data_IF_375868521754
#
_entry.id   IF_375868521754
#
_cell.length_a   1.000
_cell.length_b   1.000
_cell.length_c   1.000
_cell.angle_alpha   90.00
_cell.angle_beta   90.00
_cell.angle_gamma   90.00
#
_symmetry.space_group_name_H-M   'P 1'
#
loop_
_entity.id
_entity.type
_entity.pdbx_description
1 polymer ?
#
# COMPACT_ATOMS: atom_id res chain seq x y z
N UNK A 1 -8.55 -7.32 9.79
CA UNK A 1 -7.75 -8.54 9.08
C UNK A 1 -6.42 -8.93 9.70
N UNK A 2 -5.57 -7.82 10.07
CA UNK A 2 -4.29 -8.33 10.72
C UNK A 2 -4.70 -9.17 11.78
N UNK A 3 -5.20 -8.30 12.84
CA UNK A 3 -5.67 -8.98 14.16
C UNK A 3 -6.42 -10.35 13.97
N UNK A 4 -6.89 -10.78 13.02
CA UNK A 4 -7.13 -12.11 13.03
C UNK A 4 -6.58 -12.82 12.31
N UNK A 5 -5.65 -12.43 11.55
CA UNK A 5 -4.07 -13.29 11.34
C UNK A 5 -3.70 -13.93 12.84
N UNK A 6 -3.38 -12.61 13.37
CA UNK A 6 -2.89 -12.91 14.63
C UNK A 6 -3.09 -13.42 15.32
N UNK A 7 -4.54 -13.72 15.65
CA UNK A 7 -5.35 -14.52 16.58
C UNK A 7 -5.36 -16.03 15.85
N UNK A 8 -5.26 -16.15 14.59
CA UNK A 8 -4.79 -17.32 13.95
C UNK A 8 -3.62 -18.33 14.50
N UNK A 9 -2.56 -17.17 14.09
CA UNK A 9 -1.07 -17.62 14.14
C UNK A 9 -0.66 -18.59 15.86
N UNK A 10 -1.47 -18.04 16.82
CA UNK A 10 -1.66 -18.45 17.89
C UNK A 10 -2.52 -19.15 18.62
N UNK A 11 -4.02 -19.45 18.24
CA UNK A 11 -4.92 -20.16 18.25
C UNK A 11 -5.12 -21.67 19.04
N UNK A 12 -4.19 -22.39 17.82
CA UNK A 12 -3.90 -23.95 18.07
C UNK A 12 -2.00 -23.97 18.58
N UNK A 13 -1.78 -23.39 19.58
CA UNK A 13 -0.44 -23.64 20.31
C UNK A 13 -0.03 -22.88 21.35
N UNK A 14 1.25 -22.84 21.51
CA UNK A 14 1.54 -22.12 23.02
C UNK A 14 3.07 -21.21 22.49
N UNK A 15 3.13 -21.10 20.87
CA UNK A 15 3.98 -20.25 20.37
C UNK A 15 4.16 -18.38 20.44
N UNK A 16 5.07 -17.99 21.16
CA UNK A 16 4.47 -16.06 21.39
C UNK A 16 4.46 -15.58 19.66
N UNK A 17 3.39 -14.68 19.83
CA UNK A 17 2.78 -13.99 18.68
C UNK A 17 4.42 -13.37 18.05
N UNK A 18 5.18 -12.84 18.81
CA UNK A 18 6.24 -12.39 17.93
C UNK A 18 7.50 -13.25 17.54
N UNK A 19 7.20 -14.69 18.22
CA UNK A 19 8.30 -15.85 17.04
C UNK A 19 7.78 -15.63 16.00
N UNK A 20 6.70 -14.94 15.42
CA UNK A 20 6.55 -15.43 14.21
C UNK A 20 6.93 -14.10 13.09
N UNK A 21 7.45 -13.41 13.90
CA UNK A 21 7.76 -12.32 13.54
C UNK A 21 8.76 -12.07 11.92
N UNK A 22 8.93 -11.44 10.73
CA UNK A 22 8.84 -11.68 9.22
C UNK A 22 10.66 -12.04 9.52
N UNK A 23 11.37 -11.15 10.33
CA UNK A 23 12.74 -11.20 9.84
C UNK A 23 13.29 -12.50 10.54
N UNK A 24 12.41 -13.27 11.63
CA UNK A 24 12.70 -14.66 12.02
C UNK A 24 12.68 -15.45 11.32
N UNK A 25 13.18 -16.74 12.50
CA UNK A 25 12.54 -17.90 11.65
C UNK A 25 11.76 -18.39 11.50
N UNK A 26 10.64 -18.70 11.07
CA UNK A 26 9.55 -19.42 11.20
C UNK A 26 9.31 -20.41 12.37
N UNK A 27 8.25 -20.41 13.09
CA UNK A 27 8.31 -21.60 14.15
C UNK A 27 7.73 -22.80 13.06
N UNK A 28 8.39 -23.97 14.01
CA UNK A 28 7.59 -24.93 13.10
C UNK A 28 6.65 -25.77 14.06
N UNK A 29 5.28 -25.91 12.64
CA UNK A 29 3.79 -26.19 13.31
C UNK A 29 3.64 -27.46 12.99
N UNK A 30 3.34 -28.37 14.08
CA UNK A 30 3.17 -29.69 14.34
C UNK A 30 1.91 -29.75 12.96
N UNK A 31 1.67 -31.22 12.57
CA UNK A 31 0.32 -31.05 11.96
C UNK A 31 -0.83 -31.62 12.65
N UNK A 32 -0.82 -31.46 14.21
CA UNK A 32 -2.04 -32.23 14.91
C UNK A 32 -2.07 -30.52 15.27
N UNK A 33 -1.56 -29.45 15.03
CA UNK A 33 -2.29 -28.06 15.57
C UNK A 33 -2.02 -27.13 14.74
N UNK A 34 -2.44 -27.50 13.20
CA UNK A 34 -3.06 -26.74 12.00
C UNK A 34 -3.47 -25.07 12.39
N UNK A 35 -2.96 -24.15 11.93
CA UNK A 35 -3.66 -23.00 12.08
C UNK A 35 -5.00 -23.17 11.57
N UNK A 36 -6.24 -22.44 12.58
CA UNK A 36 -7.51 -22.41 11.96
C UNK A 36 -7.50 -21.95 10.72
N UNK A 37 -8.35 -22.62 9.52
CA UNK A 37 -8.99 -21.67 8.46
C UNK A 37 -9.46 -20.22 8.31
N UNK A 38 -8.69 -19.84 7.93
CA UNK A 38 -8.63 -18.05 7.65
C UNK A 38 -9.37 -17.84 5.94
N UNK A 39 -10.95 -17.14 6.87
CA UNK A 39 -11.91 -16.64 5.75
C UNK A 39 -11.67 -15.28 5.78
N UNK A 40 -11.14 -14.39 4.70
CA UNK A 40 -11.01 -12.43 4.47
C UNK A 40 -12.95 -12.20 3.96
N UNK A 41 -12.97 -11.26 4.23
CA UNK A 41 -14.16 -10.98 3.75
C UNK A 41 -13.83 -8.75 4.07
N UNK A 42 -13.20 -8.35 2.62
CA UNK A 42 -12.88 -7.09 3.15
C UNK A 42 -13.67 -5.83 2.56
N UNK A 43 -13.98 -5.36 3.60
CA UNK A 43 -14.90 -4.12 3.76
C UNK A 43 -14.36 -2.32 3.28
N UNK A 44 -12.95 -2.51 2.56
CA UNK A 44 -12.75 -1.61 1.81
C UNK A 44 -11.87 -2.06 0.93
N UNK A 45 -11.95 -1.17 -0.24
CA UNK A 45 -10.77 -1.73 -0.98
C UNK A 45 -9.78 -0.35 -1.32
N UNK A 46 -8.62 -1.45 -0.81
CA UNK A 46 -7.38 -0.75 -0.36
C UNK A 46 -5.91 -1.29 0.31
N UNK A 47 -6.70 -1.98 1.31
CA UNK A 47 -5.24 -2.51 1.72
C UNK A 47 -4.37 -3.69 1.06
N UNK A 48 -5.54 -4.63 0.56
CA UNK A 48 -5.14 -5.68 0.43
C UNK A 48 -4.59 -6.98 1.08
N UNK A 49 -5.34 -6.85 2.26
CA UNK A 49 -4.48 -7.54 3.20
C UNK A 49 -5.36 -9.22 3.26
N UNK A 50 -6.41 -9.14 2.17
CA UNK A 50 -7.33 -10.53 2.20
C UNK A 50 -6.39 -11.51 1.58
N UNK A 51 -5.21 -10.90 0.84
CA UNK A 51 -4.63 -12.18 -0.14
C UNK A 51 -3.73 -13.12 0.17
N UNK A 52 -3.01 -12.00 1.58
CA UNK A 52 -1.58 -12.86 1.72
C UNK A 52 -1.54 -13.26 3.46
N UNK A 53 -0.55 -14.11 3.88
CA UNK A 53 -0.25 -14.35 5.49
C UNK A 53 0.64 -13.20 6.36
N UNK A 54 0.70 -12.47 6.05
CA UNK A 54 1.47 -11.07 6.40
C UNK A 54 0.27 -10.62 7.10
N UNK A 55 0.51 -9.78 8.77
CA UNK A 55 -0.27 -9.37 9.04
C UNK A 55 0.72 -8.12 9.94
N UNK A 56 -0.10 -7.11 9.89
CA UNK A 56 1.16 -5.68 10.33
C UNK A 56 0.35 -5.35 12.01
N UNK A 57 1.51 -5.85 13.19
CA UNK A 57 0.77 -5.50 14.72
C UNK A 57 1.73 -4.93 15.12
N UNK A 58 1.10 -3.61 16.08
CA UNK A 58 2.10 -2.96 16.82
C UNK A 58 2.21 -3.33 17.57
N UNK A 59 3.53 -3.37 18.12
CA UNK A 59 4.49 -3.76 19.73
C UNK A 59 4.53 -2.48 20.33
N UNK A 60 3.54 -2.16 20.90
CA UNK A 60 3.34 -1.19 22.17
C UNK A 60 3.95 -0.68 22.99
N UNK A 61 5.42 -1.27 23.86
CA UNK A 61 6.01 -0.84 24.37
C UNK A 61 7.20 -0.73 23.39
N UNK A 62 7.28 -1.14 22.06
CA UNK A 62 8.62 -0.45 21.02
C UNK A 62 8.08 0.93 20.40
N UNK A 63 7.14 1.28 20.34
CA UNK A 63 6.18 2.18 19.54
C UNK A 63 6.42 1.31 18.31
N UNK A 64 6.42 0.76 17.76
CA UNK A 64 6.66 -0.22 16.45
C UNK A 64 5.81 -0.97 16.14
N UNK A 65 5.76 -1.04 14.44
CA UNK A 65 4.74 -1.83 13.72
C UNK A 65 5.95 -2.94 13.24
N UNK A 66 5.57 -4.51 13.50
CA UNK A 66 5.95 -5.76 12.99
C UNK A 66 5.27 -6.19 11.91
N UNK A 67 5.97 -6.73 11.18
CA UNK A 67 4.95 -8.18 10.09
C UNK A 67 5.43 -9.54 11.43
N UNK A 68 3.80 -10.18 11.30
CA UNK A 68 4.27 -11.58 11.49
C UNK A 68 3.82 -11.88 10.28
N UNK A 69 3.71 -13.38 10.00
CA UNK A 69 3.06 -13.99 9.26
C UNK A 69 3.61 -15.74 9.71
N UNK A 70 3.57 -16.76 8.94
CA UNK A 70 3.32 -18.00 8.53
C UNK A 70 2.98 -18.20 7.47
N UNK A 71 3.98 -19.27 6.54
CA UNK A 71 3.71 -20.00 5.37
C UNK A 71 2.48 -20.63 4.99
N UNK A 72 2.17 -21.39 6.01
CA UNK A 72 1.05 -21.75 6.09
C UNK A 72 -0.44 -21.16 6.56
N UNK A 73 -0.12 -20.08 7.28
CA UNK A 73 -1.38 -19.62 7.83
C UNK A 73 -2.21 -18.56 6.29
N UNK A 74 -2.35 -18.82 5.14
CA UNK A 74 -2.61 -18.52 4.10
C UNK A 74 -4.88 -18.62 4.47
N UNK A 75 -4.91 -17.44 4.01
CA UNK A 75 -6.41 -16.96 3.59
C UNK A 75 -7.07 -18.38 2.82
N UNK A 76 -7.52 -19.00 3.41
CA UNK A 76 -8.41 -20.14 2.56
C UNK A 76 -9.63 -19.50 1.26
N UNK A 77 -10.17 -18.57 1.75
CA UNK A 77 -10.89 -17.59 0.30
C UNK A 77 -11.06 -16.33 0.87
N UNK A 78 -10.38 -15.37 -0.03
CA UNK A 78 -11.46 -13.98 0.29
C UNK A 78 -12.46 -13.98 -0.35
N UNK A 79 -13.33 -13.41 0.03
CA UNK A 79 -14.61 -12.97 -0.42
C UNK A 79 -15.20 -11.73 -0.77
N UNK A 80 -14.89 -11.00 -2.00
CA UNK A 80 -15.23 -9.97 -2.16
C UNK A 80 -16.20 -9.34 -2.76
N UNK A 81 -17.85 -8.93 -2.05
CA UNK A 81 -18.97 -8.46 -1.91
C UNK A 81 -18.31 -6.88 -2.12
N UNK A 82 -18.58 -6.38 -3.67
CA UNK A 82 -18.44 -4.95 -3.18
C UNK A 82 -19.91 -4.51 -2.53
N UNK A 83 -20.97 -4.61 -1.88
CA UNK A 83 -22.12 -4.09 -1.16
C UNK A 83 -21.58 -4.21 0.42
N UNK A 84 -20.98 -4.80 0.96
CA UNK A 84 -20.02 -4.41 2.04
C UNK A 84 -19.10 -3.07 1.88
N UNK A 85 -18.97 -2.34 1.20
CA UNK A 85 -17.98 -1.42 0.52
C UNK A 85 -19.20 -0.11 0.63
N UNK A 86 -20.43 -0.42 0.27
CA UNK A 86 -21.22 1.05 -0.31
C UNK A 86 -21.11 2.21 0.88
N UNK A 87 -20.86 1.51 2.41
CA UNK A 87 -21.46 2.36 3.66
C UNK A 87 -19.93 2.80 3.87
N UNK A 88 -19.21 2.78 3.35
CA UNK A 88 -17.42 3.48 3.30
C UNK A 88 -17.67 4.70 3.10
N UNK A 89 -17.08 5.64 4.26
CA UNK A 89 -17.62 7.64 3.54
C UNK A 89 -16.73 8.20 2.30
N UNK A 90 -16.76 8.57 1.60
CA UNK A 90 -16.66 9.04 0.58
C UNK A 90 -14.72 9.40 0.68
N UNK A 91 -14.44 10.06 1.69
CA UNK A 91 -13.11 10.39 1.91
C UNK A 91 -12.12 8.79 2.17
N UNK A 92 -12.90 7.90 3.15
CA UNK A 92 -12.23 6.69 3.26
C UNK A 92 -12.16 6.05 1.84
N UNK A 93 -13.26 6.21 0.78
CA UNK A 93 -13.58 5.71 -0.18
C UNK A 93 -11.44 6.34 -1.25
N UNK A 94 -12.03 7.68 -0.97
CA UNK A 94 -10.68 8.12 -1.95
C UNK A 94 -9.36 7.62 -1.36
N UNK A 95 -9.00 7.77 0.29
CA UNK A 95 -7.43 7.14 0.88
C UNK A 95 -7.82 5.61 0.37
N UNK A 96 -8.60 4.94 0.63
CA UNK A 96 -8.03 3.50 0.46
C UNK A 96 -8.34 3.43 -0.68
N UNK A 97 -8.99 3.80 -1.66
CA UNK A 97 -8.45 3.49 -3.10
C UNK A 97 -7.35 3.75 -3.76
N UNK A 98 -7.22 5.29 -3.11
CA UNK A 98 -5.77 5.79 -3.48
C UNK A 98 -4.46 4.82 -2.99
N UNK A 99 -4.63 4.34 -1.64
CA UNK A 99 -3.78 2.77 -1.35
C UNK A 99 -3.56 2.17 -2.18
N UNK A 100 -4.22 1.51 -2.95
CA UNK A 100 -4.60 -0.10 -3.71
C UNK A 100 -3.53 0.45 -5.35
N UNK A 101 -3.77 1.92 -5.61
CA UNK A 101 -3.39 2.68 -6.54
C UNK A 101 -1.50 3.03 -6.04
N UNK A 102 -0.83 3.50 -4.98
CA UNK A 102 0.32 3.15 -4.61
C UNK A 102 0.63 1.75 -4.62
N UNK A 103 -0.33 0.85 -4.14
CA UNK A 103 1.18 -0.38 -4.08
C UNK A 103 1.28 -1.23 -5.06
N UNK A 104 -0.07 -0.72 -6.61
CA UNK A 104 0.12 -1.75 -8.15
C UNK A 104 1.53 -0.84 -8.44
N UNK A 105 1.28 0.80 -8.40
CA UNK A 105 2.44 1.30 -8.86
C UNK A 105 3.80 0.94 -7.90
N UNK A 106 4.03 0.51 -7.06
CA UNK A 106 5.16 0.37 -6.38
C UNK A 106 5.88 -0.83 -6.58
N UNK A 107 4.61 -1.70 -6.51
CA UNK A 107 4.92 -3.04 -6.63
C UNK A 107 5.43 -3.37 -8.27
N UNK A 108 4.80 -2.83 -9.26
CA UNK A 108 5.36 -2.71 -10.49
C UNK A 108 6.82 -2.37 -11.49
N UNK A 109 6.93 -0.99 -10.27
CA UNK A 109 8.40 -0.38 -10.12
C UNK A 109 9.82 -0.96 -9.62
N UNK A 110 9.35 -2.46 -8.51
CA UNK A 110 9.86 -2.79 -7.37
C UNK A 110 11.37 -3.64 -8.93
N UNK A 111 12.40 -3.90 -8.94
CA UNK A 111 13.26 -4.17 -9.64
C UNK A 111 13.23 -5.97 -9.25
N UNK A 112 13.26 -6.74 -10.36
CA UNK A 112 12.88 -8.37 -9.72
C UNK A 112 11.88 -8.48 -11.32
N UNK A 113 12.26 -10.08 -11.94
CA UNK A 113 11.04 -10.64 -12.78
C UNK A 113 10.27 -11.51 -12.00
N UNK A 114 8.95 -11.24 -12.14
CA UNK A 114 7.74 -11.78 -11.37
C UNK A 114 6.35 -11.12 -12.63
N UNK A 115 6.54 -12.29 -13.25
CA UNK A 115 5.61 -11.82 -14.54
C UNK A 115 3.87 -11.94 -14.02
N UNK A 116 3.70 -12.85 -12.99
CA UNK A 116 2.39 -12.93 -12.85
C UNK A 116 2.03 -11.31 -11.59
N UNK A 117 2.81 -11.29 -10.55
CA UNK A 117 2.58 -9.50 -10.19
C UNK A 117 2.54 -8.34 -10.85
N UNK A 118 3.51 -8.55 -11.81
CA UNK A 118 3.66 -7.25 -12.89
C UNK A 118 2.20 -7.21 -13.83
N UNK A 119 1.60 -8.30 -13.99
CA UNK A 119 0.27 -8.10 -14.55
C UNK A 119 -0.74 -8.09 -13.58
N UNK A 120 -1.01 -8.51 -12.93
CA UNK A 120 -2.16 -7.99 -11.51
C UNK A 120 -1.35 -6.80 -11.29
N UNK A 121 -0.32 -5.73 -11.26
CA UNK A 121 -0.52 -4.24 -11.08
C UNK A 121 -0.77 -3.81 -11.89
N UNK A 122 -0.56 -4.57 -13.10
CA UNK A 122 -1.03 -3.43 -14.55
C UNK A 122 -2.40 -3.52 -14.38
N UNK A 123 -3.49 -4.39 -14.64
CA UNK A 123 -4.82 -4.97 -14.06
C UNK A 123 -5.42 -4.06 -13.27
N UNK A 124 -4.90 -4.10 -11.97
CA UNK A 124 -4.94 -3.75 -10.62
C UNK A 124 -5.31 -1.43 -11.03
N UNK A 125 -4.22 -0.93 -11.68
CA UNK A 125 -3.82 0.04 -12.35
C UNK A 125 -5.31 0.36 -13.28
N UNK A 126 -5.68 -0.56 -14.13
CA UNK A 126 -6.55 -0.53 -15.02
C UNK A 126 -8.33 -0.22 -14.62
N UNK A 127 -8.30 -1.07 -13.78
CA UNK A 127 -9.53 -0.96 -12.83
C UNK A 127 -9.54 0.19 -11.93
N UNK A 128 -8.54 0.75 -11.14
CA UNK A 128 -8.49 1.28 -9.77
C UNK A 128 -8.64 3.07 -10.91
N UNK A 129 -7.65 3.39 -11.81
CA UNK A 129 -7.93 4.46 -12.97
C UNK A 129 -9.04 4.74 -13.21
N UNK A 130 -9.92 3.67 -13.69
CA UNK A 130 -11.44 3.91 -14.14
C UNK A 130 -11.95 4.23 -12.95
N UNK A 131 -11.96 3.49 -12.13
CA UNK A 131 -13.18 3.50 -10.82
C UNK A 131 -13.12 4.29 -9.58
N UNK A 132 -12.23 4.36 -9.47
CA UNK A 132 -11.74 5.27 -7.92
C UNK A 132 -12.11 6.46 -8.20
N UNK A 133 -12.37 7.18 -9.49
CA UNK A 133 -12.98 8.39 -8.89
C UNK A 133 -14.81 8.48 -8.61
N UNK A 134 -15.20 7.22 -9.96
CA UNK A 134 -16.60 6.81 -9.51
C UNK A 134 -17.21 6.35 -8.22
N UNK A 135 -16.55 5.74 -7.91
CA UNK A 135 -16.64 5.34 -6.69
C UNK A 135 -16.79 6.20 -5.54
N UNK A 136 -15.89 7.26 -5.78
CA UNK A 136 -15.71 8.25 -4.34
C UNK A 136 -17.34 9.24 -5.15
N UNK A 137 -17.36 9.66 -5.74
CA UNK A 137 -18.07 10.59 -6.56
C UNK A 137 -19.96 9.85 -6.33
N UNK A 138 -20.04 8.83 -6.46
CA UNK A 138 -21.11 7.72 -6.64
C UNK A 138 -21.25 6.71 -5.99
N UNK A 139 -21.42 6.90 -4.28
CA UNK A 139 -20.43 5.80 -3.52
C UNK A 139 -21.82 4.77 -3.21
N UNK A 140 -22.45 4.59 -3.99
CA UNK A 140 -23.37 3.46 -4.41
C UNK A 140 -23.45 2.80 -5.88
N UNK A 141 -22.53 2.73 -6.54
CA UNK A 141 -22.73 2.69 -7.59
C UNK A 141 -21.71 1.17 -7.54
N UNK A 142 -22.73 0.20 -7.39
CA UNK A 142 -21.74 -1.27 -7.30
C UNK A 142 -21.23 -1.56 -8.07
N UNK A 143 -21.37 -1.37 -9.62
CA UNK A 143 -19.93 -1.68 -10.45
C UNK A 143 -18.74 -0.75 -10.35
N UNK A 144 -18.63 0.01 -9.78
CA UNK A 144 -17.19 1.20 -9.29
C UNK A 144 -16.83 0.51 -8.42
N UNK A 145 -17.50 0.19 -7.23
CA UNK A 145 -17.18 -0.69 -5.74
C UNK A 145 -16.53 -1.98 -6.30
N UNK A 146 -17.27 -2.65 -6.82
CA UNK A 146 -17.07 -4.04 -7.53
C UNK A 146 -15.42 -3.62 -8.09
N UNK A 147 -15.54 -3.02 -8.85
CA UNK A 147 -14.09 -2.67 -9.88
C UNK A 147 -13.13 -2.37 -8.64
N UNK A 148 -12.71 -1.07 -8.20
CA UNK A 148 -12.43 -0.84 -6.90
C UNK A 148 -11.74 -2.38 -5.97
N UNK A 149 -12.53 -2.75 -5.70
CA UNK A 149 -12.48 -3.87 -4.70
C UNK A 149 -11.54 -4.89 -5.41
N UNK A 150 -12.47 -5.57 -6.93
CA UNK A 150 -10.98 -6.33 -7.81
C UNK A 150 -9.93 -5.53 -7.44
N UNK A 151 -9.60 -4.54 -8.09
CA UNK A 151 -8.35 -3.70 -8.45
C UNK A 151 -7.21 -3.78 -6.93
N UNK A 152 -8.24 -3.55 -6.00
CA UNK A 152 -7.62 -3.49 -4.25
C UNK A 152 -6.85 -4.81 -3.99
N UNK A 153 -7.78 -6.18 -4.49
CA UNK A 153 -6.83 -7.69 -4.59
C UNK A 153 -5.78 -7.78 -5.29
N UNK A 154 -6.10 -7.13 -6.26
CA UNK A 154 -5.14 -7.14 -7.91
C UNK A 154 -3.60 -6.86 -7.01
N UNK A 155 -3.95 -5.36 -6.56
CA UNK A 155 -2.91 -4.70 -6.06
C UNK A 155 -2.07 -5.34 -5.03
N UNK A 156 -3.10 -5.92 -4.25
CA UNK A 156 -2.71 -6.63 -2.85
C UNK A 156 -1.79 -8.26 -3.21
N UNK A 157 -2.07 -8.81 -4.43
CA UNK A 157 -1.10 -10.12 -5.15
C UNK A 157 -0.21 -9.26 -5.32
N UNK A 158 0.22 -8.21 -6.05
CA UNK A 158 1.03 -7.59 -6.85
C UNK A 158 2.24 -7.51 -6.03
N UNK A 159 1.86 -6.89 -4.99
CA UNK A 159 3.07 -6.28 -3.72
C UNK A 159 3.97 -7.18 -2.94
N UNK A 160 3.46 -8.57 -3.53
CA UNK A 160 4.78 -9.93 -3.28
C UNK A 160 5.86 -9.62 -3.39
N UNK A 161 6.01 -8.67 -4.58
CA UNK A 161 7.23 -8.15 -4.88
C UNK A 161 8.11 -7.26 -4.01
N UNK A 162 7.26 -6.94 -2.98
CA UNK A 162 7.80 -5.69 -2.33
C UNK A 162 6.65 -4.36 -2.30
N UNK A 163 7.13 -2.98 -1.89
CA UNK A 163 6.87 -1.62 -1.79
C UNK A 163 7.95 -1.11 -1.77
N UNK A 164 7.86 0.85 -1.76
CA UNK A 164 9.02 1.46 -2.47
C UNK A 164 8.89 2.52 -1.01
N UNK A 165 9.34 3.38 -1.12
CA UNK A 165 10.02 5.11 -0.23
C UNK A 165 8.24 5.73 -0.17
N UNK A 166 7.46 5.49 -1.30
CA UNK A 166 6.18 5.84 -0.57
C UNK A 166 5.70 5.17 1.10
N UNK A 167 5.48 3.90 0.50
CA UNK A 167 5.34 2.92 2.09
C UNK A 167 6.52 3.05 3.08
N UNK A 168 7.76 3.11 2.65
CA UNK A 168 8.55 3.34 3.73
C UNK A 168 8.32 4.89 4.43
N UNK A 169 8.14 5.63 3.61
CA UNK A 169 8.41 7.13 4.78
C UNK A 169 6.81 6.92 5.49
N UNK A 170 5.72 6.57 4.94
CA UNK A 170 4.08 6.58 5.22
C UNK A 170 4.20 5.68 6.79
N UNK A 171 4.69 4.62 6.81
CA UNK A 171 5.07 3.90 7.79
C UNK A 171 5.17 4.35 8.65
N UNK A 172 6.38 5.51 8.90
CA UNK A 172 7.12 6.51 10.00
C UNK A 172 6.27 7.43 10.31
N UNK A 173 5.64 8.07 8.94
CA UNK A 173 4.53 9.21 9.51
C UNK A 173 3.45 8.64 10.25
N UNK A 174 2.45 7.76 9.66
CA UNK A 174 1.54 7.08 10.57
C UNK A 174 1.93 7.01 11.65
N UNK A 175 2.86 6.08 12.02
CA UNK A 175 3.26 5.62 13.09
C UNK A 175 3.37 6.92 14.53
N UNK A 176 3.87 7.86 14.03
CA UNK A 176 4.37 8.94 14.80
C UNK A 176 3.37 10.19 15.22
N UNK A 177 2.05 10.26 14.06
CA UNK A 177 1.55 11.12 14.17
C UNK A 177 -0.14 10.98 13.68
N UNK A 178 -0.21 9.54 13.96
CA UNK A 178 -1.57 8.68 13.54
C UNK A 178 -2.32 9.05 12.66
N UNK A 179 -1.98 9.66 11.58
CA UNK A 179 -2.33 9.96 10.13
C UNK A 179 -3.01 8.35 8.94
N UNK A 180 -3.83 9.00 8.53
CA UNK A 180 -4.57 8.06 8.00
C UNK A 180 -3.48 7.01 6.92
N UNK A 181 -3.08 5.90 6.99
CA UNK A 181 -2.15 5.54 5.90
C UNK A 181 -2.28 5.74 4.48
N UNK A 182 -3.43 5.51 3.69
CA UNK A 182 -3.68 5.42 2.73
C UNK A 182 -4.02 6.98 2.31
N UNK A 183 -4.21 7.73 3.21
CA UNK A 183 -3.98 9.40 2.72
C UNK A 183 -2.74 9.71 2.86
N UNK A 184 -1.80 9.37 3.76
CA UNK A 184 -0.29 9.50 3.94
C UNK A 184 0.36 9.09 2.56
N UNK A 185 -0.27 7.71 2.16
CA UNK A 185 0.39 7.33 0.72
C UNK A 185 0.33 8.09 -0.42
N UNK A 186 -1.08 8.81 -0.57
CA UNK A 186 -1.50 9.74 -1.70
C UNK A 186 -0.52 10.62 -1.58
N UNK A 187 -0.65 11.37 -0.25
CA UNK A 187 0.22 12.86 -0.40
C UNK A 187 1.62 12.37 -0.74
N UNK A 188 2.73 11.20 -0.76
CA UNK A 188 3.78 11.36 -1.01
C UNK A 188 4.12 10.89 -2.76
N UNK A 189 3.25 10.63 -3.01
CA UNK A 189 3.08 9.53 -4.32
C UNK A 189 3.89 10.57 -5.43
N UNK A 190 3.66 11.56 -5.85
CA UNK A 190 3.64 12.10 -6.79
C UNK A 190 5.13 13.07 -6.22
N UNK A 191 5.67 13.18 -4.94
CA UNK A 191 7.36 13.58 -4.56
C UNK A 191 7.52 12.35 -5.14
N UNK A 192 7.46 10.93 -4.50
CA UNK A 192 8.39 9.57 -5.01
C UNK A 192 8.18 9.38 -6.68
N UNK A 193 7.21 9.28 -7.07
CA UNK A 193 7.31 9.19 -8.55
C UNK A 193 8.27 10.23 -9.56
N UNK A 194 8.50 11.46 -8.96
CA UNK A 194 9.45 12.36 -9.51
C UNK A 194 11.13 12.20 -9.26
N UNK A 195 11.06 11.14 -8.19
CA UNK A 195 11.97 10.52 -7.67
C UNK A 195 12.62 9.10 -8.30
N UNK A 196 11.66 9.08 -8.64
CA UNK A 196 11.75 6.95 -8.83
C UNK A 196 12.05 7.04 -10.57
N UNK A 197 10.92 7.85 -10.81
CA UNK A 197 10.61 7.58 -12.39
C UNK A 197 11.47 7.71 -13.90
N UNK A 198 12.58 8.77 -13.51
CA UNK A 198 14.04 8.83 -14.60
C UNK A 198 14.88 7.93 -14.88
N UNK A 199 14.35 7.59 -16.47
CA UNK A 199 14.97 6.56 -16.58
C UNK A 199 14.28 5.06 -16.24
N UNK A 200 12.93 5.21 -16.59
CA UNK A 200 11.84 3.74 -16.11
C UNK A 200 10.77 3.94 -17.53
N UNK A 201 11.06 4.57 -18.52
CA UNK A 201 10.26 5.05 -19.44
C UNK A 201 9.39 3.88 -19.93
N UNK A 202 9.93 2.48 -20.54
CA UNK A 202 8.84 1.75 -20.65
C UNK A 202 7.73 1.08 -19.15
N UNK A 203 8.42 1.26 -18.18
CA UNK A 203 7.66 1.12 -17.22
C UNK A 203 6.38 2.07 -17.08
N UNK A 204 6.71 3.02 -16.82
CA UNK A 204 6.16 4.24 -17.29
C UNK A 204 4.94 3.99 -18.63
N UNK A 205 5.23 3.77 -19.62
CA UNK A 205 4.61 3.19 -20.48
C UNK A 205 3.46 2.27 -20.22
N UNK A 206 4.13 1.35 -20.29
CA UNK A 206 2.90 0.19 -19.68
C UNK A 206 2.07 0.61 -19.07
N UNK A 207 2.10 1.40 -17.94
CA UNK A 207 1.70 1.73 -16.46
C UNK A 207 0.52 3.10 -17.44
N UNK A 208 0.80 3.74 -18.02
CA UNK A 208 -0.09 4.75 -18.76
C UNK A 208 -0.99 4.27 -19.77
N UNK A 209 -0.77 2.99 -19.95
CA UNK A 209 -1.45 2.06 -21.09
C UNK A 209 -2.68 1.55 -20.51
N UNK A 210 -2.17 0.93 -19.28
CA UNK A 210 -3.05 0.15 -18.09
C UNK A 210 -4.05 1.09 -18.09
N UNK A 211 -3.55 2.31 -17.72
CA UNK A 211 -4.84 3.62 -17.10
C UNK A 211 -5.38 4.12 -17.94
N UNK A 212 -5.27 3.64 -19.40
CA UNK A 212 -5.65 4.52 -20.74
C UNK A 212 -5.01 6.02 -20.67
N UNK A 213 -3.82 6.49 -20.05
CA UNK A 213 -3.35 7.76 -20.01
C UNK A 213 -2.59 8.07 -21.39
N UNK A 214 -3.28 9.20 -21.95
CA UNK A 214 -2.73 9.58 -23.71
C UNK A 214 -1.06 9.91 -23.86
N UNK A 215 -0.46 10.62 -22.58
CA UNK A 215 0.38 11.06 -22.20
C UNK A 215 1.46 9.88 -21.90
N UNK A 216 2.84 9.22 -22.21
CA UNK A 216 3.45 7.85 -22.05
C UNK A 216 4.20 8.53 -21.33
N UNK A 217 4.85 10.13 -21.36
CA UNK A 217 6.17 10.62 -20.92
C UNK A 217 5.93 10.41 -19.16
N UNK A 218 7.13 10.63 -18.54
CA UNK A 218 7.26 10.36 -17.23
C UNK A 218 6.07 11.45 -16.83
N UNK A 219 6.59 12.66 -17.04
CA UNK A 219 5.90 13.73 -16.45
C UNK A 219 4.20 13.69 -17.27
N UNK A 220 3.88 13.06 -18.33
CA UNK A 220 2.50 13.03 -18.42
C UNK A 220 1.93 11.88 -17.69
N UNK A 221 2.43 10.92 -16.69
CA UNK A 221 1.91 9.94 -16.10
C UNK A 221 1.72 10.65 -14.58
N UNK A 222 2.67 11.07 -14.45
CA UNK A 222 2.88 12.07 -13.04
C UNK A 222 1.44 13.01 -12.77
N UNK A 223 1.38 13.73 -13.86
CA UNK A 223 0.38 14.89 -13.97
C UNK A 223 -0.78 13.97 -13.82
N UNK A 224 -1.00 12.79 -14.56
CA UNK A 224 -2.48 11.87 -15.36
C UNK A 224 -2.68 11.74 -13.14
N UNK A 225 -1.79 10.98 -12.68
CA UNK A 225 -1.89 10.35 -11.44
C UNK A 225 -2.29 11.71 -10.27
N UNK A 226 -1.53 12.88 -10.49
CA UNK A 226 -1.83 14.12 -9.87
C UNK A 226 -3.42 14.88 -10.06
N UNK A 227 -3.59 14.69 -11.27
CA UNK A 227 -5.14 14.80 -11.39
C UNK A 227 -6.04 13.82 -10.93
N UNK A 228 -5.79 12.50 -11.08
CA UNK A 228 -6.72 11.67 -9.72
C UNK A 228 -6.55 12.18 -8.42
N UNK A 229 -5.30 12.31 -7.89
CA UNK A 229 -5.90 12.61 -6.69
C UNK A 229 -6.28 13.81 -6.02
N UNK A 230 -6.42 15.02 -6.90
CA UNK A 230 -7.17 16.34 -7.00
C UNK A 230 -8.81 15.99 -7.15
N UNK A 231 -8.71 15.14 -8.22
CA UNK A 231 -10.29 14.92 -8.21
C UNK A 231 -10.61 14.22 -6.95
N UNK A 232 -10.34 13.59 -6.55
CA UNK A 232 -10.75 12.08 -4.86
C UNK A 232 -10.01 13.27 -3.59
N UNK A 233 -9.92 14.57 -4.30
CA UNK A 233 -9.99 15.66 -3.09
C UNK A 233 -8.64 15.39 -2.15
N UNK A 234 -7.65 14.18 -2.23
CA UNK A 234 -6.46 14.34 -1.51
C UNK A 234 -5.65 15.52 -1.04
N UNK A 235 -5.49 15.66 0.00
CA UNK A 235 -4.74 16.78 0.49
C UNK A 235 -3.15 16.98 -0.25
N UNK A 236 -2.74 18.34 -0.53
CA UNK A 236 -1.67 18.41 -1.06
C UNK A 236 -0.05 18.60 -0.72
N UNK A 237 -0.04 18.51 0.87
CA UNK A 237 0.98 18.27 1.46
C UNK A 237 0.90 17.47 2.72
N UNK A 238 1.64 17.04 3.57
CA UNK A 238 1.69 16.20 4.48
C UNK A 238 1.35 17.65 5.79
N UNK A 239 2.08 18.39 5.81
CA UNK A 239 1.50 20.01 6.61
C UNK A 239 -0.10 20.06 6.56
N UNK A 240 -0.72 20.14 5.67
CA UNK A 240 -2.33 20.05 5.44
C UNK A 240 -3.04 19.11 6.66
N UNK A 241 -2.42 17.89 7.35
CA UNK A 241 -2.85 17.07 7.59
C UNK A 241 -2.35 16.46 8.94
N UNK A 242 -1.24 17.79 9.45
CA UNK A 242 -0.49 17.98 10.50
C UNK A 242 0.85 17.54 11.07
N UNK A 243 1.68 17.00 10.12
CA UNK A 243 2.88 16.81 10.27
C UNK A 243 4.02 18.03 10.12
N UNK A 244 4.93 17.96 11.40
CA UNK A 244 5.50 18.93 10.78
C UNK A 244 6.99 18.81 10.75
N UNK A 245 7.18 20.03 9.83
CA UNK A 245 9.04 20.13 9.19
C UNK A 245 9.94 19.21 9.65
N UNK A 246 9.72 19.78 10.71
CA UNK A 246 11.09 19.38 12.03
C UNK A 246 11.35 17.80 12.03
N UNK A 247 10.29 17.00 11.50
CA UNK A 247 10.42 15.66 11.20
C UNK A 247 11.11 14.97 10.28
N UNK A 248 11.44 15.55 9.20
CA UNK A 248 12.03 15.31 8.13
C UNK A 248 13.24 14.32 8.65
N UNK A 249 14.16 14.74 9.18
CA UNK A 249 15.46 14.20 9.36
C UNK A 249 15.30 13.08 10.14
N UNK A 250 14.89 12.89 11.32
CA UNK A 250 14.33 11.64 12.24
C UNK A 250 13.17 10.59 11.49
N UNK A 251 12.43 11.09 10.40
CA UNK A 251 11.77 9.91 9.65
C UNK A 251 12.50 9.14 8.47
N UNK A 252 13.49 9.84 8.10
CA UNK A 252 14.12 9.70 7.27
C UNK A 252 15.29 8.57 7.60
N UNK A 253 15.45 8.54 9.02
CA UNK A 253 16.57 7.73 9.43
C UNK A 253 15.77 6.39 9.65
N UNK A 254 14.64 6.33 9.80
CA UNK A 254 13.67 5.34 10.12
C UNK A 254 13.55 4.34 9.04
N UNK A 255 12.57 5.46 7.80
CA UNK A 255 12.33 4.61 6.66
C UNK A 255 13.47 4.28 5.93
N UNK A 256 14.48 4.88 5.97
CA UNK A 256 15.47 4.32 5.25
C UNK A 256 15.74 1.98 6.00
N UNK A 257 15.17 2.39 7.51
CA UNK A 257 15.54 0.94 7.76
C UNK A 257 14.50 -0.15 7.60
N UNK A 258 13.10 0.62 6.60
CA UNK A 258 11.99 -0.27 6.64
C UNK A 258 12.11 -1.00 5.29
N UNK A 259 11.35 -2.09 5.31
CA UNK A 259 11.92 -3.45 4.57
C UNK A 259 11.29 -2.91 3.31
N UNK A 260 10.48 -1.96 2.94
CA UNK A 260 10.05 -1.58 1.74
C UNK A 260 11.24 -0.38 1.01
N UNK A 261 11.45 0.59 1.79
CA UNK A 261 12.89 0.72 1.60
C UNK A 261 13.78 -0.22 0.60
N UNK A 262 14.12 -1.10 1.10
CA UNK A 262 15.41 -2.08 0.49
C UNK A 262 14.84 -2.50 -1.35
N UNK A 263 13.55 -2.49 -1.38
CA UNK A 263 12.77 -2.87 -2.74
C UNK A 263 12.69 -1.53 -3.49
N UNK A 264 12.60 -0.81 -3.06
CA UNK A 264 12.70 0.66 -3.96
C UNK A 264 13.41 0.33 -5.05
N UNK A 265 13.00 0.86 -6.14
CA UNK A 265 13.62 0.68 -7.87
C UNK A 265 15.28 1.69 -7.75
N UNK A 266 14.91 2.69 -6.45
CA UNK A 266 15.85 3.71 -6.71
C UNK A 266 16.68 3.78 -5.05
N UNK A 267 17.66 3.17 -5.19
CA UNK A 267 18.84 3.78 -3.76
C UNK A 267 18.45 5.47 -3.60
N UNK A 268 18.75 5.78 -1.96
CA UNK A 268 18.38 7.12 -1.88
C UNK A 268 19.56 7.00 -0.57
N UNK A 269 20.19 8.41 -0.50
CA UNK A 269 20.64 8.86 0.98
C UNK A 269 19.92 9.18 1.51
N UNK A 270 20.46 9.48 2.80
CA UNK A 270 19.48 9.85 4.12
C UNK A 270 19.06 11.32 3.77
N UNK A 271 20.14 12.17 3.44
CA UNK A 271 19.80 13.63 2.37
C UNK A 271 18.99 13.50 1.92
N UNK A 272 18.54 12.97 0.59
CA UNK A 272 18.09 12.95 -0.26
C UNK A 272 16.46 12.31 -0.07
N UNK A 273 16.63 11.54 1.27
CA UNK A 273 15.15 10.97 1.68
C UNK A 273 14.29 11.89 2.50
N UNK A 274 15.13 12.83 3.38
CA UNK A 274 15.10 14.22 4.37
C UNK A 274 14.61 15.12 2.82
N UNK A 275 15.12 15.22 2.21
CA UNK A 275 14.66 16.23 0.90
C UNK A 275 13.15 16.19 0.11
N UNK A 276 13.30 14.57 -0.12
CA UNK A 276 12.14 14.32 -0.33
C UNK A 276 10.58 14.33 0.71
N UNK A 277 10.83 14.41 2.12
CA UNK A 277 9.82 13.98 3.09
C UNK A 277 9.73 15.86 3.66
N UNK A 278 10.54 16.21 3.31
CA UNK A 278 10.46 17.70 3.34
C UNK A 278 9.53 18.34 2.20
N UNK A 279 9.58 18.15 0.98
CA UNK A 279 9.10 18.54 -0.20
C UNK A 279 7.57 17.92 0.28
N UNK A 280 7.41 16.87 0.26
CA UNK A 280 5.93 16.10 0.67
C UNK A 280 5.55 17.09 1.67
N UNK A 281 6.06 17.64 3.08
CA UNK A 281 5.65 18.82 4.03
C UNK A 281 5.16 19.99 3.72
N UNK A 282 5.90 20.47 2.61
CA UNK A 282 5.55 21.53 1.80
C UNK A 282 4.82 21.67 0.97
N UNK A 283 5.00 21.24 -0.67
CA UNK A 283 4.25 21.36 -1.01
C UNK A 283 4.61 19.59 -1.97
N UNK A 284 3.45 19.02 -1.99
CA UNK A 284 3.78 17.30 -2.71
C UNK A 284 3.33 17.63 -3.93
N UNK A 285 2.15 18.34 -4.08
CA UNK A 285 1.76 18.93 -5.89
C UNK A 285 1.04 20.42 -5.85
#
# INVERSE_FOLDING_TARGET
MDGAKAICLTANNEIDLWDFEFEQASPLISHENRFPILITIPTTAGTGAETESTAMVTHTEKAMKFCVWHSELKPSLALLDPELTVGLPANLTAWTGADAMVHAIEAFLVPGFHPLCDAMALEALSLIGRWLPVAVSEPTNITARGGMHVGSCLAGISFLKGLGFVHAISHMVGAEFNTHHGNTNAILLPVILRFNLPGMEEKVRRMAEAMEIPDHSIAGFIAAIEAILDEIRIPKSLSEIGVPMDCAERIAAKALKDSAAKTNPRSASLDEVRELIETAIKKAR
#
